data_IF_796089724726
#
_entry.id   IF_796089724726
#
_cell.length_a   1.000
_cell.length_b   1.000
_cell.length_c   1.000
_cell.angle_alpha   90.00
_cell.angle_beta   90.00
_cell.angle_gamma   90.00
#
_symmetry.space_group_name_H-M   'P 1'
#
loop_
_entity.id
_entity.type
_entity.pdbx_description
1 polymer ?
#
# COMPACT_ATOMS: atom_id res chain seq x y z
N UNK A 1 15.21 -26.72 -20.68
CA UNK A 1 14.64 -25.65 -20.97
C UNK A 1 14.17 -25.33 -19.93
N UNK A 2 12.78 -26.17 -19.51
CA UNK A 2 12.01 -26.28 -18.65
C UNK A 2 12.60 -25.82 -17.17
N UNK A 3 13.58 -26.27 -16.52
CA UNK A 3 13.99 -25.42 -15.12
C UNK A 3 14.27 -23.84 -14.97
N UNK A 4 14.99 -23.04 -15.99
CA UNK A 4 15.01 -22.10 -16.28
C UNK A 4 13.45 -21.11 -16.51
N UNK A 5 12.59 -21.79 -17.33
CA UNK A 5 11.29 -21.34 -17.33
C UNK A 5 10.84 -20.86 -16.17
N UNK A 6 10.21 -22.15 -15.46
CA UNK A 6 9.71 -22.39 -13.54
C UNK A 6 10.54 -21.02 -12.88
N UNK A 7 11.66 -21.41 -12.78
CA UNK A 7 12.61 -20.33 -12.43
C UNK A 7 12.17 -18.96 -11.87
N UNK A 8 12.25 -18.23 -13.90
CA UNK A 8 11.57 -17.01 -14.01
C UNK A 8 10.51 -16.78 -13.97
N UNK A 9 9.23 -17.40 -13.65
CA UNK A 9 7.86 -17.55 -13.43
C UNK A 9 7.84 -17.62 -12.01
N UNK A 10 8.76 -18.50 -11.19
CA UNK A 10 8.64 -17.84 -9.53
C UNK A 10 9.19 -16.33 -9.35
N UNK A 11 10.29 -15.94 -9.85
CA UNK A 11 10.80 -14.67 -9.66
C UNK A 11 10.05 -13.79 -9.88
N UNK A 12 9.42 -13.59 -11.03
CA UNK A 12 7.84 -12.95 -11.38
C UNK A 12 7.01 -12.85 -10.64
N UNK A 13 6.47 -14.26 -9.96
CA UNK A 13 5.74 -14.09 -9.15
C UNK A 13 5.57 -12.77 -7.59
N UNK A 14 6.93 -13.87 -7.25
CA UNK A 14 7.82 -13.15 -6.16
C UNK A 14 7.63 -11.25 -5.88
N UNK A 15 7.99 -10.97 -7.32
CA UNK A 15 8.10 -9.13 -7.86
C UNK A 15 6.49 -9.01 -7.91
N UNK A 16 5.71 -9.46 -8.61
CA UNK A 16 4.58 -9.17 -8.45
C UNK A 16 4.01 -9.20 -7.37
N UNK A 17 3.70 -9.89 -6.87
CA UNK A 17 3.23 -9.59 -4.90
C UNK A 17 4.18 -8.94 -4.11
N UNK A 18 5.24 -8.49 -4.45
CA UNK A 18 6.07 -7.60 -3.83
C UNK A 18 5.35 -5.85 -3.74
N UNK A 19 5.41 -5.70 -5.38
CA UNK A 19 5.09 -4.75 -5.87
C UNK A 19 3.36 -4.42 -5.86
N UNK A 20 2.60 -5.45 -5.87
CA UNK A 20 1.14 -5.49 -5.62
C UNK A 20 0.79 -4.88 -4.48
N UNK A 21 1.52 -5.52 -3.24
CA UNK A 21 1.16 -5.03 -1.90
C UNK A 21 1.95 -3.25 -2.09
N UNK A 22 3.39 -2.86 -2.57
CA UNK A 22 3.10 -1.43 -2.58
C UNK A 22 2.60 -0.67 -2.90
N UNK A 23 1.94 -0.73 -3.97
CA UNK A 23 1.05 0.14 -4.97
C UNK A 23 0.20 1.29 -4.14
N UNK A 24 -0.65 0.61 -3.72
CA UNK A 24 -1.57 1.26 -2.58
C UNK A 24 -0.63 1.62 -1.56
N UNK A 25 -0.18 0.99 -1.32
CA UNK A 25 0.67 2.14 -0.14
C UNK A 25 1.61 3.20 0.19
N UNK A 26 2.09 3.11 -1.54
CA UNK A 26 2.86 4.58 -2.21
C UNK A 26 1.35 5.69 -2.73
N UNK A 27 0.63 4.73 -2.99
CA UNK A 27 -0.64 5.55 -3.69
C UNK A 27 -1.01 6.62 -2.31
N UNK A 28 -1.37 5.86 -1.02
CA UNK A 28 -2.05 6.98 0.08
C UNK A 28 -0.57 7.53 0.52
N UNK A 29 1.15 7.29 0.42
CA UNK A 29 1.96 7.63 0.87
C UNK A 29 1.95 9.46 0.02
N UNK A 30 1.62 8.97 -0.97
CA UNK A 30 1.76 9.85 -2.29
C UNK A 30 0.66 10.86 -2.16
N UNK A 31 -0.50 10.63 -1.81
CA UNK A 31 -1.30 11.57 -1.44
C UNK A 31 -1.11 11.94 -0.01
N UNK A 32 -0.84 11.60 0.70
CA UNK A 32 -0.65 12.41 2.24
C UNK A 32 0.86 13.29 1.90
N UNK A 33 1.74 12.54 0.97
CA UNK A 33 2.83 13.21 1.18
C UNK A 33 3.11 14.84 0.26
N UNK A 34 1.67 14.96 -0.18
CA UNK A 34 1.20 15.97 -0.62
C UNK A 34 0.77 17.28 -0.14
N UNK A 35 1.85 18.50 0.02
CA UNK A 35 1.60 19.96 1.16
C UNK A 35 0.22 20.26 0.68
N UNK A 36 -0.82 19.66 1.75
CA UNK A 36 -2.08 20.24 1.36
C UNK A 36 -1.81 21.05 2.90
N UNK A 37 -1.95 22.39 2.59
CA UNK A 37 -1.95 23.85 3.33
C UNK A 37 -3.47 23.91 3.36
N UNK A 38 -3.75 23.56 5.11
CA UNK A 38 -5.18 23.68 5.79
C UNK A 38 -5.65 25.29 5.93
N UNK A 39 -4.61 26.03 5.40
CA UNK A 39 -5.23 27.42 5.28
C UNK A 39 -6.01 27.87 3.95
N UNK A 40 -5.69 27.43 3.12
CA UNK A 40 -5.90 27.67 1.95
C UNK A 40 -7.50 27.59 1.67
N UNK A 41 -8.46 26.73 1.96
CA UNK A 41 -9.80 26.18 1.43
C UNK A 41 -10.74 25.47 2.70
N UNK A 42 -11.87 26.07 3.29
CA UNK A 42 -12.59 24.93 4.20
C UNK A 42 -12.81 23.63 3.74
N UNK A 43 -12.30 23.71 2.39
CA UNK A 43 -12.58 22.06 1.87
C UNK A 43 -11.43 21.37 1.84
N UNK A 44 -10.40 21.96 2.38
CA UNK A 44 -9.01 21.50 2.44
C UNK A 44 -8.59 20.57 3.60
N UNK A 45 -8.97 19.40 3.31
CA UNK A 45 -8.62 18.36 4.65
C UNK A 45 -8.92 18.80 5.98
N UNK A 46 -10.07 18.42 6.34
CA UNK A 46 -10.44 18.58 8.01
C UNK A 46 -9.61 17.31 8.93
N UNK A 47 -9.12 16.53 8.16
CA UNK A 47 -8.23 15.19 8.96
C UNK A 47 -7.65 15.92 8.90
N UNK A 48 -6.59 16.84 8.86
CA UNK A 48 -5.23 17.57 9.24
C UNK A 48 -4.75 18.23 10.43
N UNK A 49 -6.32 19.01 10.67
CA UNK A 49 -6.57 19.35 12.53
C UNK A 49 -6.62 18.18 13.61
N UNK A 50 -6.93 16.57 13.14
CA UNK A 50 -7.10 16.06 14.05
C UNK A 50 -5.74 15.39 14.12
N UNK A 51 -5.37 15.77 15.61
CA UNK A 51 -4.29 15.17 16.33
C UNK A 51 -4.12 13.58 15.85
N UNK A 52 -4.96 12.98 15.63
CA UNK A 52 -4.96 11.43 15.10
C UNK A 52 -4.65 11.04 13.82
N UNK A 53 -4.77 11.99 12.66
CA UNK A 53 -5.31 11.80 11.58
C UNK A 53 -4.26 10.69 10.82
N UNK A 54 -2.44 11.59 11.23
CA UNK A 54 -1.78 10.45 10.83
C UNK A 54 -1.38 9.15 11.09
N UNK A 55 -2.14 9.07 12.64
CA UNK A 55 -1.78 7.59 13.40
C UNK A 55 -2.89 6.74 12.59
N UNK A 56 -4.60 7.30 12.42
CA UNK A 56 -5.51 6.51 11.70
C UNK A 56 -4.85 6.02 9.98
N UNK A 57 -4.13 7.03 9.77
CA UNK A 57 -3.67 6.77 7.76
C UNK A 57 -2.39 5.42 8.19
N UNK A 58 -1.69 5.73 9.29
CA UNK A 58 -0.67 4.30 9.29
C UNK A 58 -1.16 3.50 9.84
N UNK A 59 -2.14 3.56 10.19
CA UNK A 59 -2.96 2.51 10.94
C UNK A 59 -3.91 1.54 10.10
N UNK A 60 -4.72 2.34 8.63
CA UNK A 60 -5.66 1.93 7.61
C UNK A 60 -4.24 1.03 6.73
N UNK A 61 -2.96 1.88 6.33
CA UNK A 61 -1.65 1.51 5.71
C UNK A 61 -1.07 -0.12 6.30
N UNK A 62 -1.43 0.02 7.51
CA UNK A 62 -1.10 -1.59 8.44
C UNK A 62 -2.28 -2.82 7.80
N UNK A 63 -3.10 -2.16 8.04
CA UNK A 63 -4.67 -2.87 7.95
C UNK A 63 -4.54 -3.15 6.52
N UNK A 64 -4.44 -2.05 5.81
CA UNK A 64 -4.12 -3.32 4.15
C UNK A 64 -3.13 -3.93 3.61
N UNK A 65 -2.06 -3.74 4.21
CA UNK A 65 -0.96 -4.47 4.25
C UNK A 65 -1.12 -5.84 4.76
N UNK A 66 -1.71 -5.82 5.42
CA UNK A 66 -1.90 -7.06 6.79
C UNK A 66 -3.09 -7.97 5.60
N UNK A 67 -4.41 -7.31 5.41
CA UNK A 67 -5.83 -7.62 4.78
C UNK A 67 -4.84 -8.26 3.10
N UNK A 68 -4.04 -7.60 2.34
CA UNK A 68 -3.45 -8.14 1.06
C UNK A 68 -2.22 -8.97 1.46
N UNK A 69 -1.39 -9.44 3.12
CA UNK A 69 -0.80 -10.20 2.95
C UNK A 69 -2.33 -11.76 3.28
N UNK A 70 -2.85 -11.82 3.79
CA UNK A 70 -3.50 -12.77 4.65
C UNK A 70 -4.34 -13.20 3.06
N UNK A 71 -4.74 -12.22 2.18
CA UNK A 71 -5.70 -12.39 0.74
C UNK A 71 -4.66 -13.33 0.16
N UNK A 72 -2.96 -12.84 -0.51
CA UNK A 72 -1.94 -13.69 -0.90
C UNK A 72 -1.81 -15.11 -0.53
N UNK A 73 -2.05 -15.09 1.24
CA UNK A 73 -1.73 -16.28 1.51
C UNK A 73 -2.59 -17.39 1.56
N UNK A 74 -3.97 -16.72 2.04
CA UNK A 74 -5.47 -17.84 1.30
C UNK A 74 -5.29 -18.10 -0.12
N UNK A 75 -5.21 -17.38 -1.13
CA UNK A 75 -4.45 -17.87 -2.38
C UNK A 75 -4.07 -18.82 -2.95
N UNK A 76 -3.04 -18.70 -1.98
CA UNK A 76 -1.98 -20.13 -1.89
C UNK A 76 -0.80 -19.43 -2.96
N UNK A 77 -0.97 -18.29 -3.36
CA UNK A 77 0.44 -17.29 -3.97
C UNK A 77 1.66 -17.76 -3.47
N UNK A 78 1.68 -17.75 -1.89
CA UNK A 78 3.12 -18.40 -1.24
C UNK A 78 2.94 -20.26 -1.48
#
# INVERSE_FOLDING_TARGET
LSAVSNRMNEIMKRLTIVATIFMPLTLIAGVYGMNFNPGASHWNMPELNWAYGYVFVIGLMILITLGMMVYFKRKKWF
#
